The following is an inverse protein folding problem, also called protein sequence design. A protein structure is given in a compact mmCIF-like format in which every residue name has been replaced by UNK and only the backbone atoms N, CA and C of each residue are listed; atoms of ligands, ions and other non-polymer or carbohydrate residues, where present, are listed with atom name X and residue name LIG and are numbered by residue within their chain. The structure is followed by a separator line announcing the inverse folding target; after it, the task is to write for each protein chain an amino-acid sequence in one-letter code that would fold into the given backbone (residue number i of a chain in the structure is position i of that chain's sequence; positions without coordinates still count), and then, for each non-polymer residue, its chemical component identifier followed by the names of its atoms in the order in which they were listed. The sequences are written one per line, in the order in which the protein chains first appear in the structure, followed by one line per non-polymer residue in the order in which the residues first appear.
data_IF_182019144298
#
_entry.id   IF_182019144298
#
_cell.length_a   1.000
_cell.length_b   1.000
_cell.length_c   1.000
_cell.angle_alpha   90.00
_cell.angle_beta   90.00
_cell.angle_gamma   90.00
#
_symmetry.space_group_name_H-M   'P 1'
#
loop_
_entity.id
_entity.type
_entity.pdbx_description
1 polymer ?
#
# COMPACT_ATOMS: atom_id res chain seq x y z
N UNK A 1 9.77 -13.36 2.05
CA UNK A 1 8.61 -12.66 2.19
C UNK A 1 8.72 -11.21 2.74
N UNK A 2 8.82 -10.09 2.28
CA UNK A 2 9.14 -8.94 3.15
C UNK A 2 7.58 -8.41 3.76
N UNK A 3 7.82 -7.67 4.93
CA UNK A 3 6.89 -7.31 5.63
C UNK A 3 6.81 -5.38 5.56
N UNK A 4 5.89 -4.77 5.72
CA UNK A 4 6.02 -3.62 5.87
C UNK A 4 5.17 -3.12 6.78
N UNK A 5 5.77 -2.06 7.93
CA UNK A 5 4.99 -1.19 9.35
C UNK A 5 4.24 -0.01 8.40
N UNK A 6 2.61 -0.03 8.60
CA UNK A 6 2.62 1.43 8.47
C UNK A 6 2.44 1.90 9.81
N UNK A 7 2.48 2.98 10.31
CA UNK A 7 2.68 3.90 11.24
C UNK A 7 0.82 4.09 11.76
N UNK A 8 0.29 3.20 13.07
CA UNK A 8 -0.84 4.14 13.53
C UNK A 8 -1.81 5.01 13.41
N UNK A 9 -0.99 6.28 13.41
CA UNK A 9 -1.02 7.70 13.16
C UNK A 9 -1.28 7.73 11.52
N UNK A 10 -1.44 6.93 10.46
CA UNK A 10 -1.58 7.55 9.27
C UNK A 10 -3.41 6.94 8.99
N UNK A 11 -4.02 7.86 8.89
CA UNK A 11 -5.39 7.83 8.58
C UNK A 11 -5.80 7.84 7.05
N UNK A 12 -6.39 6.48 7.08
CA UNK A 12 -7.31 5.71 5.16
C UNK A 12 -8.57 5.81 5.40
N UNK A 13 -9.53 7.06 4.49
CA UNK A 13 -10.79 6.88 4.67
C UNK A 13 -11.25 5.53 3.35
N UNK A 14 -11.94 5.30 3.40
CA UNK A 14 -12.68 4.45 2.55
C UNK A 14 -13.21 4.99 0.75
N UNK A 15 -13.10 5.78 0.60
CA UNK A 15 -12.57 6.66 -0.44
C UNK A 15 -11.32 6.58 -0.93
N UNK A 16 -10.51 6.38 -0.16
CA UNK A 16 -8.57 6.06 -0.73
C UNK A 16 -7.87 7.63 -0.04
N UNK A 17 -8.72 8.53 0.52
CA UNK A 17 -7.63 9.49 1.48
C UNK A 17 -7.24 9.64 2.78
N UNK A 18 -5.86 9.57 2.63
CA UNK A 18 -4.65 9.32 3.11
C UNK A 18 -4.01 10.89 3.94
N UNK A 19 -4.36 10.75 5.36
CA UNK A 19 -4.03 12.05 6.71
C UNK A 19 -2.75 11.87 6.78
N UNK A 20 -2.03 12.74 7.24
CA UNK A 20 -0.78 12.34 7.51
C UNK A 20 -1.05 13.50 8.74
N UNK A 21 -1.39 13.02 10.37
CA UNK A 21 -1.48 14.32 11.22
C UNK A 21 0.05 14.93 11.41
N UNK A 22 1.09 14.30 11.09
CA UNK A 22 2.16 15.38 11.39
C UNK A 22 2.79 16.10 11.07
N UNK A 23 2.66 16.25 9.68
CA UNK A 23 2.96 16.77 8.84
C UNK A 23 1.61 18.29 7.90
N UNK A 24 0.88 17.17 8.10
CA UNK A 24 -0.50 18.41 7.69
C UNK A 24 -0.90 17.84 6.31
N UNK A 25 0.10 16.81 5.25
CA UNK A 25 -0.09 16.37 4.03
C UNK A 25 -1.11 15.58 3.52
N UNK A 26 -1.66 15.54 3.07
CA UNK A 26 -2.86 14.22 2.20
C UNK A 26 -2.61 14.05 1.14
N UNK A 27 -2.90 12.88 0.84
CA UNK A 27 -2.68 11.71 -0.71
C UNK A 27 -4.04 10.76 -1.07
N UNK A 28 -3.83 10.83 -2.20
CA UNK A 28 -4.93 10.51 -3.00
C UNK A 28 -4.88 9.13 -3.89
N UNK A 29 -5.20 7.41 -3.01
CA UNK A 29 -4.85 6.26 -3.54
C UNK A 29 -6.12 6.05 -4.35
N UNK A 30 -5.66 5.27 -5.73
CA UNK A 30 -6.72 4.73 -6.57
C UNK A 30 -7.14 3.55 -5.89
N UNK A 31 -7.73 2.66 -6.20
CA UNK A 31 -8.95 1.50 -5.76
C UNK A 31 -7.98 0.50 -5.54
N UNK A 32 -7.01 -0.01 -6.47
CA UNK A 32 -5.97 -1.00 -6.17
C UNK A 32 -5.02 -0.64 -5.02
N UNK A 33 -4.31 0.64 -4.97
CA UNK A 33 -3.44 1.36 -4.37
C UNK A 33 -4.09 0.98 -2.69
N UNK A 34 -5.05 1.19 -2.42
CA UNK A 34 -5.92 1.81 -0.89
C UNK A 34 -5.96 0.14 -0.68
N UNK A 35 -6.94 -0.53 -1.68
CA UNK A 35 -6.74 -2.11 -1.05
C UNK A 35 -4.90 -2.89 -0.81
N UNK A 36 -4.05 -2.65 -1.56
CA UNK A 36 -3.07 -2.43 -0.90
C UNK A 36 -2.22 -2.12 -0.21
N UNK A 37 -2.89 -1.01 0.14
CA UNK A 37 -2.07 -0.18 1.15
C UNK A 37 -3.25 -0.51 2.56
N UNK A 38 -4.30 -0.89 3.02
CA UNK A 38 -5.26 -1.78 3.94
C UNK A 38 -4.41 -2.89 3.94
N UNK A 39 -3.99 -3.81 3.34
CA UNK A 39 -3.33 -4.80 3.39
C UNK A 39 -2.11 -5.07 4.34
N UNK A 40 -1.63 -3.71 3.58
CA UNK A 40 -0.04 -3.63 4.31
C UNK A 40 -0.59 -3.21 6.03
N UNK A 41 -1.33 -2.31 6.14
CA UNK A 41 -1.88 -1.67 7.29
C UNK A 41 -2.26 -3.32 8.46
N UNK A 42 -2.71 -4.24 7.46
CA UNK A 42 -3.00 -5.82 8.41
C UNK A 42 -2.10 -6.77 8.23
N UNK A 43 -0.67 -5.85 7.87
CA UNK A 43 0.33 -6.62 8.25
C UNK A 43 0.62 -8.23 6.79
N UNK A 44 -0.08 -7.92 5.97
CA UNK A 44 -0.12 -8.98 5.30
C UNK A 44 1.48 -9.02 4.49
N UNK A 45 1.51 -10.16 3.63
CA UNK A 45 2.92 -10.55 3.12
C UNK A 45 2.51 -9.87 1.54
N UNK A 46 3.88 -9.27 1.10
CA UNK A 46 3.78 -9.12 -0.57
C UNK A 46 3.29 -10.51 -1.36
N UNK A 47 3.57 -11.55 -1.05
CA UNK A 47 2.84 -12.77 -1.92
C UNK A 47 1.44 -13.03 -1.57
N UNK A 48 1.02 -12.65 -0.51
CA UNK A 48 -0.64 -12.77 0.04
C UNK A 48 -1.40 -11.89 -0.89
N UNK A 49 -0.95 -10.38 -1.11
CA UNK A 49 -1.31 -9.22 -1.72
C UNK A 49 -0.91 -9.24 -3.03
N UNK A 50 0.05 -9.96 -3.84
CA UNK A 50 0.24 -10.25 -5.08
C UNK A 50 -0.80 -11.24 -5.96
N UNK A 51 -0.81 -12.65 -4.37
CA UNK A 51 -2.13 -13.56 -4.82
C UNK A 51 -3.70 -12.96 -5.28
N UNK A 52 -4.10 -12.05 -3.67
CA UNK A 52 -4.99 -11.21 -3.85
C UNK A 52 -5.64 -10.15 -4.59
N UNK A 53 -4.40 -9.98 -5.29
CA UNK A 53 -4.60 -8.67 -6.40
C UNK A 53 -4.93 -9.25 -7.88
N UNK A 54 -4.15 -10.21 -8.31
CA UNK A 54 -3.85 -10.80 -9.40
C UNK A 54 -5.53 -11.56 -9.46
N UNK A 55 -6.31 -11.89 -7.99
CA UNK A 55 -7.01 -12.52 -8.43
C UNK A 55 -8.61 -11.61 -8.53
N UNK A 56 -8.31 -10.83 -7.64
CA UNK A 56 -9.65 -9.28 -7.60
C UNK A 56 -9.69 -8.64 -9.26
N UNK A 57 -8.33 -8.52 -9.90
CA UNK A 57 -8.14 -7.54 -10.76
C UNK A 57 -8.08 -8.12 -12.16
N UNK A 58 -7.58 -9.29 -12.34
CA UNK A 58 -7.20 -10.17 -13.31
C UNK A 58 -5.54 -9.70 -13.68
N UNK A 59 -5.27 -9.54 -13.48
CA UNK A 59 -3.37 -9.01 -13.68
C UNK A 59 -2.29 -9.90 -13.38
N UNK A 60 -1.45 -9.79 -14.70
CA UNK A 60 -0.74 -10.85 -14.96
C UNK A 60 0.36 -10.58 -13.33
N UNK A 61 0.84 -11.79 -13.15
CA UNK A 61 1.96 -11.63 -11.59
C UNK A 61 3.00 -10.84 -12.06
N UNK A 62 3.94 -10.86 -12.99
CA UNK A 62 4.79 -10.09 -13.23
C UNK A 62 4.60 -8.37 -13.29
N UNK A 63 2.77 -7.90 -13.64
CA UNK A 63 2.86 -6.68 -13.72
C UNK A 63 3.13 -5.82 -12.30
N UNK A 64 2.45 -6.83 -11.10
CA UNK A 64 1.93 -6.47 -9.74
C UNK A 64 2.70 -6.30 -9.04
N UNK A 65 3.80 -7.43 -9.39
CA UNK A 65 5.18 -7.34 -8.70
C UNK A 65 6.01 -5.76 -8.72
N UNK A 66 6.24 -5.44 -10.26
CA UNK A 66 6.69 -4.58 -10.73
C UNK A 66 6.10 -3.08 -10.11
N UNK A 67 4.59 -2.76 -10.40
CA UNK A 67 3.78 -1.30 -9.92
C UNK A 67 3.92 -1.94 -8.26
N UNK A 68 4.05 -2.79 -7.51
CA UNK A 68 4.16 -2.67 -6.38
C UNK A 68 5.86 -2.52 -5.64
N UNK A 69 6.21 -2.36 -6.27
CA UNK A 69 7.80 -2.56 -5.97
C UNK A 69 7.54 -0.62 -6.37
N UNK A 70 7.28 -0.40 -7.47
CA UNK A 70 7.51 1.27 -7.11
C UNK A 70 6.20 1.72 -6.49
N UNK A 71 5.16 1.49 -6.18
CA UNK A 71 4.25 1.35 -4.90
C UNK A 71 4.84 2.00 -3.86
N UNK A 72 5.60 0.95 -3.40
CA UNK A 72 6.22 0.91 -1.79
C UNK A 72 7.63 1.94 -1.74
N UNK A 73 8.21 1.92 -2.99
CA UNK A 73 9.13 3.00 -3.57
C UNK A 73 8.72 4.66 -3.24
N UNK A 74 7.34 4.80 -3.51
CA UNK A 74 6.72 6.27 -3.51
C UNK A 74 6.52 6.14 -2.06
N UNK A 75 5.57 5.14 -1.16
CA UNK A 75 5.24 5.39 -0.71
C UNK A 75 6.36 5.50 1.11
N UNK A 76 7.46 4.92 1.13
CA UNK A 76 9.02 5.12 1.52
C UNK A 76 9.82 6.61 1.23
N UNK A 77 9.53 7.35 0.14
CA UNK A 77 9.58 8.66 -0.26
C UNK A 77 9.14 9.23 0.75
N UNK A 78 7.55 8.83 1.17
CA UNK A 78 6.76 10.29 1.49
C UNK A 78 6.84 9.89 2.89
N UNK A 79 7.69 8.92 3.54
CA UNK A 79 7.64 8.25 4.68
C UNK A 79 6.30 7.96 5.23
N UNK A 80 5.34 6.85 4.43
CA UNK A 80 4.30 6.56 4.68
C UNK A 80 4.62 5.46 5.26
N UNK A 81 5.71 4.45 5.15
CA UNK A 81 6.26 2.84 5.33
C UNK A 81 7.40 2.67 5.71
N UNK A 82 7.53 1.78 6.36
CA UNK A 82 8.73 1.47 6.64
C UNK A 82 8.90 -0.12 6.20
N UNK A 83 10.32 -0.63 5.72
CA UNK A 83 10.60 -1.95 5.73
C UNK A 83 10.73 -2.69 7.15
N UNK A 84 10.84 -4.17 7.53
CA UNK A 84 10.64 -4.49 8.82
C UNK A 84 11.47 -6.12 8.43
#
# INVERSE_FOLDING_TARGET
MKKYHIPEYIAISDTGFLFLPSTGETFTLNQIGKDIFKMLQAGESDENIYEKITSDYDVERGVIERDFSDFILQLKSYSLIKAI
#
